data_IF_613869095320
#
_entry.id   IF_613869095320
#
_cell.length_a   1.000
_cell.length_b   1.000
_cell.length_c   1.000
_cell.angle_alpha   90.00
_cell.angle_beta   90.00
_cell.angle_gamma   90.00
#
_symmetry.space_group_name_H-M   'P 1'
#
loop_
_entity.id
_entity.type
_entity.pdbx_description
1 polymer ?
#
# COMPACT_ATOMS: atom_id res chain seq x y z
N UNK A 1 -35.94 54.72 -23.34
CA UNK A 1 -35.27 53.65 -23.33
C UNK A 1 -33.64 53.86 -23.05
N UNK A 2 -33.06 53.16 -22.32
CA UNK A 2 -31.67 53.14 -21.92
C UNK A 2 -31.77 51.59 -21.27
N UNK A 3 -30.58 50.50 -22.06
CA UNK A 3 -31.04 49.11 -21.19
C UNK A 3 -29.35 49.68 -20.74
N UNK A 4 -29.01 49.38 -19.40
CA UNK A 4 -27.26 49.04 -18.80
C UNK A 4 -28.01 47.80 -18.35
N UNK A 5 -27.16 46.62 -19.12
CA UNK A 5 -27.05 45.29 -18.31
C UNK A 5 -26.03 45.25 -17.38
N UNK A 6 -26.42 45.10 -15.99
CA UNK A 6 -25.66 44.90 -14.21
C UNK A 6 -25.61 43.38 -14.42
N UNK A 7 -24.78 42.59 -14.06
CA UNK A 7 -24.10 41.44 -13.68
C UNK A 7 -24.54 41.23 -11.93
N UNK A 8 -25.43 39.80 -12.18
CA UNK A 8 -26.27 39.59 -10.73
C UNK A 8 -25.69 38.65 -10.34
N UNK A 9 -24.48 38.88 -9.12
CA UNK A 9 -24.10 37.96 -8.07
C UNK A 9 -24.78 37.11 -7.60
N UNK A 10 -25.30 35.63 -7.67
CA UNK A 10 -26.35 35.05 -6.92
C UNK A 10 -25.66 34.73 -5.60
N UNK A 11 -25.58 35.17 -4.31
CA UNK A 11 -25.47 34.46 -3.28
C UNK A 11 -26.30 33.41 -2.82
N UNK A 12 -26.03 32.28 -2.51
CA UNK A 12 -26.72 31.34 -1.99
C UNK A 12 -26.87 31.98 -0.63
N UNK A 13 -28.14 31.73 0.02
CA UNK A 13 -28.16 31.93 1.56
C UNK A 13 -28.55 29.96 2.20
N UNK A 14 -27.90 30.70 3.53
CA UNK A 14 -27.15 29.60 4.85
C UNK A 14 -28.30 28.46 4.69
N UNK A 15 -27.93 27.30 5.19
CA UNK A 15 -28.50 26.36 6.17
C UNK A 15 -29.90 26.60 6.30
N UNK A 16 -30.80 25.61 5.63
CA UNK A 16 -31.98 24.53 5.87
C UNK A 16 -31.96 23.96 7.24
N UNK A 17 -32.15 25.27 8.56
CA UNK A 17 -32.52 24.57 9.52
C UNK A 17 -33.88 23.84 9.75
N UNK A 18 -34.40 22.49 9.91
CA UNK A 18 -35.84 22.00 9.78
C UNK A 18 -36.13 22.39 11.26
N UNK A 19 -36.60 23.44 11.61
CA UNK A 19 -37.52 23.89 12.71
C UNK A 19 -38.67 22.93 13.34
N UNK A 20 -38.49 22.40 14.57
CA UNK A 20 -39.54 21.34 14.75
C UNK A 20 -39.89 22.66 16.35
N UNK A 21 -40.97 22.67 16.23
CA UNK A 21 -41.87 22.90 17.56
C UNK A 21 -41.55 22.54 18.89
N UNK A 22 -41.02 23.71 19.62
CA UNK A 22 -40.39 23.13 20.92
C UNK A 22 -41.48 23.14 21.75
N UNK A 23 -41.60 22.53 22.67
CA UNK A 23 -42.61 22.75 23.32
C UNK A 23 -42.04 23.59 24.80
N UNK A 24 -42.59 24.34 26.31
CA UNK A 24 -42.26 25.01 27.07
C UNK A 24 -41.84 24.32 28.35
N UNK A 25 -40.89 23.40 28.25
CA UNK A 25 -40.52 22.29 29.39
C UNK A 25 -39.53 21.51 28.50
N UNK A 26 -38.61 21.84 27.61
CA UNK A 26 -37.54 21.00 27.19
C UNK A 26 -36.20 21.80 27.92
N UNK A 27 -35.47 21.09 28.80
CA UNK A 27 -34.61 21.92 29.63
C UNK A 27 -33.19 21.53 28.21
N UNK A 28 -32.86 22.51 28.16
CA UNK A 28 -32.19 22.68 27.47
C UNK A 28 -30.45 21.62 27.17
N UNK A 29 -30.86 20.57 27.20
CA UNK A 29 -29.48 19.59 27.22
C UNK A 29 -29.09 19.45 25.79
N UNK A 30 -28.70 20.41 24.58
CA UNK A 30 -27.76 20.09 24.14
C UNK A 30 -26.63 19.18 24.55
N UNK A 31 -26.50 18.13 24.27
CA UNK A 31 -24.96 17.04 24.79
C UNK A 31 -24.44 16.82 23.41
N UNK A 32 -22.86 18.23 23.34
CA UNK A 32 -22.07 17.88 22.31
C UNK A 32 -21.45 17.09 23.01
N UNK A 33 -21.41 15.78 22.33
CA UNK A 33 -20.54 14.99 22.35
C UNK A 33 -19.31 15.60 22.18
N UNK A 34 -18.06 15.14 23.11
CA UNK A 34 -16.61 15.58 22.42
C UNK A 34 -16.40 15.17 21.15
N UNK A 35 -15.56 15.70 20.49
CA UNK A 35 -15.35 14.77 18.85
C UNK A 35 -14.39 13.81 19.54
N UNK A 36 -14.59 12.33 18.94
CA UNK A 36 -13.65 11.62 18.97
C UNK A 36 -11.74 11.76 18.65
N UNK A 37 -11.20 11.63 19.54
CA UNK A 37 -9.79 11.64 19.38
C UNK A 37 -9.05 10.67 19.33
N UNK A 38 -8.05 10.84 18.51
CA UNK A 38 -6.64 10.09 18.08
C UNK A 38 -5.97 10.40 18.69
N UNK A 39 -4.80 8.96 18.58
CA UNK A 39 -3.65 9.35 19.55
C UNK A 39 -2.70 9.20 18.02
N UNK A 40 -1.85 10.28 17.51
CA UNK A 40 -1.01 9.84 16.37
C UNK A 40 0.55 9.89 16.49
N UNK A 41 1.54 9.45 15.85
CA UNK A 41 2.91 9.90 16.14
C UNK A 41 3.13 9.89 14.59
N UNK A 42 3.99 11.59 15.01
CA UNK A 42 4.47 12.46 13.88
C UNK A 42 6.29 12.19 13.70
N UNK A 43 6.51 11.19 14.42
CA UNK A 43 8.21 10.76 14.86
C UNK A 43 8.63 9.83 15.44
N UNK A 44 9.41 9.14 15.68
CA UNK A 44 9.81 8.12 16.70
C UNK A 44 9.85 8.87 18.28
N UNK A 45 8.49 7.99 19.16
CA UNK A 45 8.16 8.34 19.97
C UNK A 45 7.55 9.92 20.68
N UNK A 46 7.51 10.75 19.15
CA UNK A 46 6.97 11.82 19.30
C UNK A 46 4.63 11.57 19.02
N UNK A 47 4.17 11.51 19.83
CA UNK A 47 2.99 10.99 20.06
C UNK A 47 1.94 12.44 20.68
N UNK A 48 0.95 12.88 19.78
CA UNK A 48 -0.03 13.59 19.87
C UNK A 48 -1.95 12.87 19.92
N UNK A 49 -2.15 13.92 20.75
CA UNK A 49 -3.81 13.23 21.03
C UNK A 49 -4.58 14.50 19.65
N UNK A 50 -5.17 13.82 18.90
CA UNK A 50 -6.32 15.25 18.14
C UNK A 50 -7.18 14.67 17.38
N UNK A 51 -7.90 15.71 17.17
CA UNK A 51 -9.12 15.09 16.60
C UNK A 51 -9.27 14.73 14.88
N UNK A 52 -10.45 14.42 14.54
CA UNK A 52 -10.35 13.86 12.70
C UNK A 52 -10.06 14.60 12.11
N UNK A 53 -10.44 15.67 12.40
CA UNK A 53 -10.02 17.32 11.18
C UNK A 53 -8.97 17.61 11.29
N UNK A 54 -8.10 17.67 12.67
CA UNK A 54 -7.13 17.88 12.93
C UNK A 54 -6.07 16.79 11.95
N UNK A 55 -6.23 15.67 11.58
CA UNK A 55 -5.43 14.87 10.74
C UNK A 55 -5.62 14.88 9.80
N UNK A 56 -6.87 15.63 9.13
CA UNK A 56 -7.18 15.88 7.56
C UNK A 56 -6.07 17.33 7.53
N UNK A 57 -5.82 18.34 8.49
CA UNK A 57 -5.22 19.76 8.31
C UNK A 57 -3.85 19.06 8.43
N UNK A 58 -3.34 18.01 9.66
CA UNK A 58 -1.66 17.57 8.95
C UNK A 58 -1.61 16.95 7.91
N UNK A 59 -2.34 16.19 6.95
CA UNK A 59 -2.30 15.91 5.97
C UNK A 59 -2.18 16.43 4.21
N UNK A 60 -3.10 18.10 4.84
CA UNK A 60 -3.83 18.90 3.47
C UNK A 60 -2.08 19.81 4.38
N UNK A 61 -1.34 19.85 5.08
CA UNK A 61 -0.21 20.55 5.16
C UNK A 61 0.83 19.99 4.91
N UNK A 62 0.87 18.47 4.39
CA UNK A 62 1.77 18.08 4.21
C UNK A 62 3.02 17.39 4.98
N UNK A 63 1.69 17.03 6.29
CA UNK A 63 2.51 16.44 7.49
C UNK A 63 2.25 15.03 7.74
N UNK A 64 2.97 13.98 7.76
CA UNK A 64 3.17 12.52 7.09
C UNK A 64 3.03 12.08 9.27
N UNK A 65 1.62 11.32 9.27
CA UNK A 65 1.90 10.96 10.87
C UNK A 65 1.55 9.54 11.04
N UNK A 66 1.85 8.56 11.68
CA UNK A 66 1.04 7.33 11.63
C UNK A 66 -0.48 7.49 13.17
N UNK A 67 -1.73 6.74 12.78
CA UNK A 67 -2.51 6.53 13.79
C UNK A 67 -2.07 5.61 14.22
N UNK A 68 -1.31 5.33 16.01
CA UNK A 68 -1.15 4.28 16.60
C UNK A 68 -2.58 4.26 17.28
N UNK A 69 -3.86 4.93 17.34
CA UNK A 69 -5.00 4.96 18.70
C UNK A 69 -5.06 3.20 18.81
N UNK A 70 -4.94 2.70 18.35
CA UNK A 70 -5.36 0.43 18.19
C UNK A 70 -4.35 -0.05 18.98
N UNK A 71 -3.03 0.70 18.15
CA UNK A 71 -2.08 -0.05 17.74
C UNK A 71 -0.40 0.57 18.77
N UNK A 72 -1.09 0.56 19.66
CA UNK A 72 -0.04 1.40 20.62
C UNK A 72 1.14 0.55 20.78
N UNK A 73 0.64 -0.85 21.26
CA UNK A 73 1.89 -1.48 21.40
C UNK A 73 2.50 -2.59 20.60
N UNK A 74 2.23 -2.04 19.22
CA UNK A 74 2.51 -2.96 18.26
C UNK A 74 4.34 -2.65 18.06
N UNK A 75 5.17 -4.09 17.61
CA UNK A 75 6.73 -4.19 18.22
C UNK A 75 6.95 -4.48 19.48
N UNK A 76 5.82 -4.14 20.49
CA UNK A 76 6.02 -4.29 21.67
C UNK A 76 7.09 -5.43 22.40
N UNK A 77 6.53 -6.64 21.75
CA UNK A 77 6.84 -8.26 21.65
C UNK A 77 7.97 -8.51 20.90
N UNK A 78 7.95 -7.71 19.85
CA UNK A 78 9.55 -7.97 19.37
C UNK A 78 10.86 -7.31 19.63
N UNK A 79 10.18 -5.67 19.95
CA UNK A 79 11.69 -5.22 21.14
C UNK A 79 12.14 -5.68 22.49
N UNK A 80 11.16 -6.91 22.83
CA UNK A 80 11.66 -7.67 24.07
C UNK A 80 12.27 -8.57 23.76
N UNK A 81 12.37 -9.29 22.48
CA UNK A 81 12.91 -10.22 22.12
C UNK A 81 14.16 -9.58 21.59
N UNK A 82 15.62 -10.13 21.59
CA UNK A 82 16.73 -10.25 20.92
C UNK A 82 16.67 -10.56 19.52
N UNK A 83 15.81 -9.88 18.94
CA UNK A 83 15.60 -10.56 16.88
C UNK A 83 17.03 -10.47 16.72
N UNK A 84 17.29 -11.43 16.17
CA UNK A 84 18.57 -12.07 15.32
C UNK A 84 18.02 -10.72 13.85
N UNK A 85 19.56 -10.42 13.74
CA UNK A 85 20.08 -10.19 12.87
C UNK A 85 19.27 -10.46 11.36
N UNK A 86 18.19 -10.67 10.54
CA UNK A 86 17.97 -11.10 9.40
C UNK A 86 19.02 -11.09 8.36
N UNK A 87 19.69 -12.15 8.03
CA UNK A 87 20.20 -12.35 6.41
C UNK A 87 20.06 -12.51 5.75
N UNK A 88 20.00 -11.63 4.42
CA UNK A 88 19.55 -11.51 3.69
C UNK A 88 20.76 -11.99 1.74
N UNK A 89 20.30 -12.75 0.66
CA UNK A 89 21.06 -13.56 0.10
C UNK A 89 22.43 -12.27 -0.48
N UNK A 90 23.55 -12.52 -0.56
CA UNK A 90 24.73 -11.57 -0.95
C UNK A 90 24.77 -11.51 -2.76
N UNK A 91 23.88 -12.68 -3.26
CA UNK A 91 23.87 -12.31 -4.49
C UNK A 91 22.44 -13.04 -5.17
N UNK A 92 22.12 -12.29 -6.48
CA UNK A 92 20.52 -13.01 -6.33
C UNK A 92 21.18 -14.56 -7.50
N UNK A 93 20.51 -15.52 -7.41
CA UNK A 93 21.18 -16.99 -7.60
C UNK A 93 19.75 -17.39 -8.30
N UNK A 94 18.71 -17.01 -8.71
CA UNK A 94 17.68 -17.61 -9.14
C UNK A 94 16.96 -16.52 -10.72
N UNK A 95 18.09 -15.94 -11.56
CA UNK A 95 18.06 -15.11 -12.55
C UNK A 95 17.95 -15.67 -13.78
N UNK A 96 17.75 -17.06 -13.51
CA UNK A 96 17.28 -17.69 -15.12
C UNK A 96 15.52 -17.79 -14.29
N UNK A 97 15.25 -18.60 -13.57
CA UNK A 97 13.76 -18.71 -13.25
C UNK A 97 13.05 -17.23 -13.56
N UNK A 98 13.66 -16.35 -12.78
CA UNK A 98 12.88 -15.38 -12.38
C UNK A 98 12.39 -14.53 -13.82
N UNK A 99 14.05 -14.51 -15.07
CA UNK A 99 13.71 -14.07 -16.71
C UNK A 99 13.14 -14.64 -17.53
N UNK A 100 12.69 -15.97 -16.80
CA UNK A 100 11.17 -17.00 -17.79
C UNK A 100 10.49 -16.35 -17.37
N UNK A 101 10.00 -16.52 -16.23
CA UNK A 101 8.72 -15.86 -15.69
C UNK A 101 8.30 -14.74 -15.57
N UNK A 102 9.34 -13.34 -15.76
CA UNK A 102 9.09 -11.68 -16.25
C UNK A 102 8.74 -11.72 -17.59
N UNK A 103 8.95 -12.82 -18.77
CA UNK A 103 8.30 -12.92 -20.05
C UNK A 103 7.09 -12.86 -19.99
N UNK A 104 6.06 -13.52 -18.96
CA UNK A 104 4.51 -13.23 -18.46
C UNK A 104 4.13 -11.92 -18.18
N UNK A 105 5.19 -11.06 -17.60
CA UNK A 105 4.65 -9.84 -17.03
C UNK A 105 3.68 -8.86 -18.51
N UNK A 106 2.55 -8.55 -17.87
CA UNK A 106 1.82 -7.97 -19.15
C UNK A 106 1.52 -6.40 -18.87
N UNK A 107 1.68 -5.29 -19.51
CA UNK A 107 1.35 -4.02 -18.97
C UNK A 107 -0.31 -4.06 -19.67
N UNK A 108 -0.50 -5.08 -20.20
CA UNK A 108 -2.34 -4.73 -20.81
C UNK A 108 -2.98 -5.27 -19.42
N UNK A 109 -2.46 -5.90 -19.26
CA UNK A 109 -3.19 -6.84 -17.46
C UNK A 109 -3.14 -5.64 -16.42
N UNK A 110 -2.51 -5.10 -16.32
CA UNK A 110 -2.12 -3.94 -15.46
C UNK A 110 -2.76 -2.72 -15.82
N UNK A 111 -3.34 -2.26 -16.94
CA UNK A 111 -3.97 -1.22 -17.52
C UNK A 111 -5.04 -1.77 -17.42
N UNK A 112 -5.99 -3.29 -17.60
CA UNK A 112 -7.47 -3.15 -17.64
C UNK A 112 -7.51 -3.58 -15.93
N UNK A 113 -6.86 -3.64 -15.35
CA UNK A 113 -7.10 -3.53 -13.37
C UNK A 113 -7.39 -2.33 -12.91
N UNK A 114 -6.11 -1.35 -13.71
CA UNK A 114 -5.68 -0.24 -13.47
C UNK A 114 -7.32 0.61 -13.75
N UNK A 115 -8.00 0.67 -15.14
CA UNK A 115 -8.80 1.18 -15.40
C UNK A 115 -10.15 0.62 -14.59
N UNK A 116 -10.16 -0.66 -13.84
CA UNK A 116 -11.23 -1.02 -13.31
C UNK A 116 -11.14 -0.37 -12.01
N UNK A 117 -10.14 -0.39 -11.26
CA UNK A 117 -9.70 0.41 -10.26
C UNK A 117 -10.09 1.98 -9.89
N UNK A 118 -9.77 2.93 -10.85
CA UNK A 118 -10.03 4.35 -11.07
C UNK A 118 -11.43 4.28 -11.62
N UNK A 119 -12.26 3.16 -11.81
CA UNK A 119 -13.67 3.33 -12.37
C UNK A 119 -14.82 3.66 -10.74
N UNK A 120 -14.06 3.60 -9.91
CA UNK A 120 -14.61 3.52 -8.49
C UNK A 120 -14.89 5.05 -8.39
N UNK A 121 -16.05 5.91 -7.83
CA UNK A 121 -15.77 7.30 -7.65
C UNK A 121 -14.74 7.77 -6.61
N UNK A 122 -14.27 6.71 -5.60
CA UNK A 122 -13.06 7.23 -4.16
C UNK A 122 -13.08 5.71 -4.01
N UNK A 123 -11.79 5.42 -3.75
CA UNK A 123 -11.49 3.80 -2.70
C UNK A 123 -11.74 4.69 -1.37
N UNK A 124 -11.93 5.41 -0.36
CA UNK A 124 -11.75 5.97 0.76
C UNK A 124 -12.68 4.74 1.60
N UNK A 125 -11.41 4.22 2.84
CA UNK A 125 -11.84 3.08 3.64
C UNK A 125 -13.21 3.35 4.42
N UNK A 126 -13.73 4.02 4.35
CA UNK A 126 -15.19 4.60 5.48
C UNK A 126 -16.32 4.51 4.11
N UNK A 127 -15.73 4.77 2.96
CA UNK A 127 -16.75 4.33 2.04
C UNK A 127 -17.56 3.65 1.17
N UNK A 128 -18.37 3.30 1.09
CA UNK A 128 -18.99 2.17 0.50
C UNK A 128 -18.30 1.81 -0.85
N UNK A 129 -18.13 2.85 -1.70
CA UNK A 129 -17.22 2.58 -2.41
C UNK A 129 -16.12 1.63 -2.34
N UNK A 130 -15.16 2.00 -1.04
CA UNK A 130 -13.93 1.49 -0.79
C UNK A 130 -14.43 0.07 -0.14
N UNK A 131 -15.73 -0.23 0.28
CA UNK A 131 -15.82 -1.94 0.62
C UNK A 131 -15.63 -2.26 -0.64
N UNK A 132 -16.73 -1.60 -2.12
CA UNK A 132 -16.84 -2.24 -3.08
C UNK A 132 -15.43 -2.87 -3.77
N UNK A 133 -14.57 -1.95 -3.33
CA UNK A 133 -13.29 -2.18 -4.24
C UNK A 133 -12.58 -2.98 -3.48
N UNK A 134 -12.88 -3.41 -2.40
CA UNK A 134 -11.56 -4.63 -1.55
C UNK A 134 -12.10 -5.46 -1.96
N UNK A 135 -14.14 -6.10 -2.06
CA UNK A 135 -14.78 -7.04 -2.61
C UNK A 135 -13.90 -7.30 -4.16
N UNK A 136 -14.04 -6.18 -4.58
CA UNK A 136 -13.36 -6.49 -6.33
C UNK A 136 -11.69 -7.07 -6.03
N UNK A 137 -10.71 -6.64 -5.49
CA UNK A 137 -9.65 -6.31 -5.08
C UNK A 137 -9.44 -8.39 -5.01
N UNK A 138 -10.27 -8.53 -3.97
CA UNK A 138 -10.72 -10.57 -3.27
C UNK A 138 -10.87 -11.08 -4.31
N UNK A 139 -12.22 -10.50 -5.30
CA UNK A 139 -12.34 -11.58 -6.61
C UNK A 139 -11.52 -11.84 -7.58
N UNK A 140 -10.96 -10.68 -7.58
CA UNK A 140 -9.91 -10.82 -8.84
C UNK A 140 -8.82 -11.38 -8.33
N UNK A 141 -7.97 -11.24 -6.57
CA UNK A 141 -6.81 -12.45 -6.35
C UNK A 141 -7.91 -13.87 -6.37
N UNK A 142 -8.77 -14.40 -6.24
CA UNK A 142 -9.62 -15.31 -6.25
C UNK A 142 -9.47 -15.96 -7.27
N UNK A 143 -10.13 -14.81 -8.90
CA UNK A 143 -9.89 -15.37 -9.84
C UNK A 143 -8.00 -15.62 -11.04
N UNK A 144 -7.37 -14.97 -10.65
CA UNK A 144 -5.75 -15.24 -10.69
C UNK A 144 -5.66 -16.71 -10.41
N UNK A 145 -5.77 -17.16 -8.72
CA UNK A 145 -5.19 -18.22 -8.44
C UNK A 145 -6.67 -19.37 -9.10
N UNK A 146 -7.54 -19.16 -9.30
CA UNK A 146 -8.68 -20.22 -9.79
C UNK A 146 -7.92 -20.50 -10.95
N UNK A 147 -7.73 -19.52 -11.69
CA UNK A 147 -6.97 -19.70 -13.47
C UNK A 147 -5.45 -20.03 -13.49
N UNK A 148 -4.95 -20.03 -12.49
CA UNK A 148 -3.84 -20.87 -12.30
C UNK A 148 -3.83 -22.24 -11.85
N UNK A 149 -5.15 -22.65 -11.50
CA UNK A 149 -5.22 -23.86 -10.75
C UNK A 149 -4.25 -23.88 -9.64
N UNK A 150 -4.55 -22.85 -8.76
CA UNK A 150 -3.73 -23.35 -7.48
C UNK A 150 -4.79 -23.45 -6.49
N UNK A 151 -6.02 -23.56 -6.42
CA UNK A 151 -7.05 -23.30 -5.30
C UNK A 151 -6.73 -24.61 -4.37
N UNK A 152 -6.16 -25.33 -4.70
CA UNK A 152 -5.99 -26.47 -3.62
C UNK A 152 -4.46 -25.95 -2.81
N UNK A 153 -4.22 -24.83 -2.77
CA UNK A 153 -2.67 -24.68 -2.23
C UNK A 153 -2.35 -23.04 -1.99
N UNK A 154 -3.11 -22.50 -2.80
CA UNK A 154 -3.34 -20.79 -2.40
C UNK A 154 -4.50 -20.26 -2.14
N UNK A 155 -4.02 -19.51 -1.22
CA UNK A 155 -5.59 -18.92 -0.48
C UNK A 155 -5.60 -17.88 -0.67
N UNK A 156 -6.43 -17.03 -0.50
CA UNK A 156 -7.00 -15.24 -0.65
C UNK A 156 -8.22 -15.46 0.60
N UNK A 157 -7.93 -14.06 1.67
CA UNK A 157 -9.24 -13.82 2.50
C UNK A 157 -9.16 -12.35 3.22
N UNK A 158 -10.49 -11.80 3.06
CA UNK A 158 -10.29 -10.36 3.62
C UNK A 158 -9.85 -10.60 5.30
N UNK A 159 -9.39 -9.53 5.68
CA UNK A 159 -8.75 -9.04 7.20
C UNK A 159 -9.61 -7.88 6.84
N UNK A 160 -10.57 -8.32 8.01
CA UNK A 160 -11.89 -7.09 8.27
C UNK A 160 -11.41 -6.12 9.72
N UNK A 161 -11.86 -5.29 9.57
CA UNK A 161 -11.49 -4.34 10.59
C UNK A 161 -12.97 -3.26 10.82
N UNK A 162 -12.56 -2.28 11.54
CA UNK A 162 -13.77 -1.93 12.24
C UNK A 162 -14.51 -0.81 11.60
N UNK A 163 -14.18 -0.49 10.21
CA UNK A 163 -14.50 -0.21 9.05
C UNK A 163 -14.58 -0.98 7.69
N UNK A 164 -15.92 -0.38 6.77
CA UNK A 164 -16.56 -1.36 5.67
C UNK A 164 -15.06 -1.92 4.98
N UNK A 165 -14.35 -1.15 4.67
CA UNK A 165 -12.88 -1.65 3.85
C UNK A 165 -12.61 -2.73 4.19
N UNK A 166 -12.11 -3.86 3.57
CA UNK A 166 -11.51 -4.75 4.50
C UNK A 166 -9.73 -4.70 3.26
N UNK A 167 -8.84 -5.33 4.26
CA UNK A 167 -7.74 -5.59 3.73
C UNK A 167 -7.68 -6.71 3.06
N UNK A 168 -6.89 -7.31 1.73
CA UNK A 168 -6.89 -8.75 0.77
C UNK A 168 -5.63 -9.36 1.28
N UNK A 169 -5.33 -10.12 1.66
CA UNK A 169 -4.14 -11.41 2.57
C UNK A 169 -4.34 -12.54 1.01
N UNK A 170 -3.22 -12.50 0.31
CA UNK A 170 -3.41 -13.64 -0.60
C UNK A 170 -1.47 -14.71 0.15
N UNK A 171 -2.17 -15.95 0.56
CA UNK A 171 -1.34 -16.72 0.81
C UNK A 171 -0.53 -17.83 0.09
N UNK A 172 0.79 -17.58 -0.51
CA UNK A 172 1.10 -19.00 -1.27
C UNK A 172 2.31 -19.98 -0.04
N UNK A 173 1.66 -21.19 0.34
CA UNK A 173 2.51 -21.65 1.27
C UNK A 173 3.84 -22.03 1.58
N UNK A 174 4.78 -21.54 1.94
CA UNK A 174 5.73 -22.38 1.91
C UNK A 174 6.16 -23.47 2.54
N UNK A 175 7.44 -23.65 3.16
CA UNK A 175 7.72 -25.35 4.06
C UNK A 175 8.04 -24.76 5.29
N UNK A 176 7.85 -23.45 5.41
CA UNK A 176 7.82 -22.89 6.88
C UNK A 176 6.80 -22.21 7.38
N UNK A 177 7.16 -21.67 8.44
CA UNK A 177 6.03 -20.28 8.89
C UNK A 177 6.77 -19.02 8.89
N UNK A 178 8.42 -18.92 8.03
CA UNK A 178 9.20 -17.97 7.68
C UNK A 178 8.32 -17.18 6.48
N UNK A 179 7.87 -15.96 6.99
CA UNK A 179 7.13 -15.02 5.53
C UNK A 179 7.76 -13.98 5.18
N UNK A 180 7.85 -13.64 3.79
CA UNK A 180 7.99 -12.74 2.88
C UNK A 180 6.57 -12.23 2.60
N UNK A 181 6.73 -10.91 2.40
CA UNK A 181 5.44 -10.15 2.30
C UNK A 181 5.74 -9.26 1.07
N UNK A 182 4.69 -9.10 0.41
CA UNK A 182 4.91 -7.73 -1.04
C UNK A 182 3.64 -7.32 -0.68
N UNK A 183 3.23 -5.98 -0.31
CA UNK A 183 2.35 -5.13 -0.60
C UNK A 183 1.56 -3.92 -1.03
N UNK A 184 1.28 -3.49 -1.36
CA UNK A 184 0.70 -2.47 -1.75
C UNK A 184 -0.93 -1.49 -0.70
N UNK A 185 -1.10 -0.45 -0.92
CA UNK A 185 -2.24 0.16 -0.54
C UNK A 185 -3.32 0.23 -1.56
N UNK A 186 -4.74 -0.07 -1.26
CA UNK A 186 -5.61 -0.29 -2.46
C UNK A 186 -6.53 0.94 -2.00
N UNK A 187 -7.02 1.46 -0.81
CA UNK A 187 -7.70 3.08 -0.70
C UNK A 187 -7.12 4.04 -2.07
N UNK A 188 -8.01 5.18 -1.56
CA UNK A 188 -7.51 6.52 -2.32
C UNK A 188 -8.16 7.39 -1.66
N UNK A 189 -7.51 8.91 -1.35
CA UNK A 189 -8.21 10.14 -0.86
C UNK A 189 -8.45 11.12 -1.70
N UNK A 190 -9.22 11.90 -1.32
CA UNK A 190 -9.55 13.61 -1.75
C UNK A 190 -9.53 13.93 -0.63
N UNK A 191 -8.07 14.74 0.04
CA UNK A 191 -7.97 15.44 1.01
C UNK A 191 -9.51 16.93 1.40
N UNK A 192 -9.61 17.67 0.43
CA UNK A 192 -10.60 18.10 0.61
C UNK A 192 -12.19 17.55 1.70
N UNK A 193 -12.76 16.95 0.85
CA UNK A 193 -13.84 15.85 1.27
C UNK A 193 -13.46 14.57 1.17
N UNK A 194 -12.82 14.06 1.57
CA UNK A 194 -12.42 12.54 1.18
C UNK A 194 -13.77 11.22 1.26
N UNK A 195 -15.03 12.00 1.64
CA UNK A 195 -16.57 10.94 1.66
C UNK A 195 -17.60 11.21 0.58
N UNK A 196 -16.75 12.70 -0.23
CA UNK A 196 -18.29 13.31 -1.28
C UNK A 196 -17.11 13.54 -2.76
N UNK A 197 -16.26 13.85 -2.52
CA UNK A 197 -15.21 13.65 -3.71
C UNK A 197 -14.31 12.73 -4.51
N UNK A 198 -14.67 12.85 -5.68
CA UNK A 198 -13.88 11.31 -6.21
C UNK A 198 -12.33 11.68 -6.34
N UNK A 199 -11.62 9.95 -6.24
CA UNK A 199 -10.50 10.41 -5.95
C UNK A 199 -10.42 8.74 -6.90
N UNK A 200 -9.65 9.10 -7.77
CA UNK A 200 -9.46 7.75 -9.02
C UNK A 200 -8.27 7.38 -8.28
N UNK A 201 -7.31 7.92 -7.44
CA UNK A 201 -6.09 6.98 -7.17
C UNK A 201 -5.49 6.46 -8.22
N UNK A 202 -4.94 6.64 -8.92
CA UNK A 202 -4.21 6.00 -10.02
C UNK A 202 -2.97 5.62 -10.44
N UNK A 203 -2.27 6.55 -9.85
CA UNK A 203 -0.59 6.30 -8.75
C UNK A 203 -0.66 6.34 -7.65
N UNK A 204 -1.63 6.75 -6.56
CA UNK A 204 -1.66 6.29 -5.43
C UNK A 204 -2.91 5.86 -5.05
N UNK A 205 -2.72 4.68 -4.59
CA UNK A 205 -2.21 3.35 -4.76
C UNK A 205 -2.62 2.72 -5.44
N UNK A 206 -3.20 2.92 -7.30
CA UNK A 206 -3.84 2.20 -8.07
C UNK A 206 -2.67 1.45 -8.67
N UNK A 207 -1.64 1.87 -9.00
CA UNK A 207 -0.54 1.87 -9.69
C UNK A 207 0.43 0.12 -8.90
N UNK A 208 0.34 0.70 -7.42
CA UNK A 208 1.15 -0.35 -6.64
C UNK A 208 0.40 -1.85 -6.63
N UNK A 209 -1.06 -1.01 -6.25
CA UNK A 209 -2.41 -2.60 -6.26
C UNK A 209 -1.68 -3.03 -7.89
N UNK A 210 -1.76 -2.42 -8.73
CA UNK A 210 -1.77 -3.51 -10.30
C UNK A 210 -0.93 -3.93 -10.40
N UNK A 211 -0.10 -3.08 -9.80
CA UNK A 211 1.80 -3.80 -9.87
C UNK A 211 1.94 -4.99 -9.88
N UNK A 212 1.51 -5.09 -8.07
CA UNK A 212 1.49 -6.40 -7.11
C UNK A 212 0.80 -7.67 -7.47
N UNK A 213 -0.59 -6.88 -8.12
CA UNK A 213 -1.19 -7.83 -8.72
C UNK A 213 -0.68 -8.94 -9.73
N UNK A 214 -0.21 -8.28 -11.09
CA UNK A 214 0.83 -8.31 -12.06
C UNK A 214 1.61 -9.71 -11.74
N UNK A 215 2.48 -9.21 -10.59
CA UNK A 215 3.78 -10.14 -9.98
C UNK A 215 3.05 -11.42 -9.72
N UNK A 216 2.16 -10.95 -8.90
CA UNK A 216 0.92 -12.40 -8.09
C UNK A 216 0.94 -12.73 -9.17
N UNK A 217 0.27 -12.58 -10.17
CA UNK A 217 -0.64 -13.47 -11.76
C UNK A 217 0.74 -14.43 -12.37
N UNK A 218 1.62 -13.56 -12.18
CA UNK A 218 2.51 -13.96 -12.92
C UNK A 218 3.95 -15.28 -12.32
N UNK A 219 3.87 -14.96 -10.39
CA UNK A 219 4.26 -15.86 -9.52
C UNK A 219 3.70 -17.04 -9.96
N UNK A 220 2.30 -17.12 -9.93
CA UNK A 220 1.64 -18.56 -9.79
C UNK A 220 1.42 -19.26 -11.41
N UNK A 221 2.44 -19.04 -12.07
CA UNK A 221 2.92 -19.58 -13.25
C UNK A 221 3.80 -20.66 -13.02
N UNK A 222 4.48 -20.21 -12.13
CA UNK A 222 5.56 -20.97 -11.71
C UNK A 222 4.84 -22.55 -10.60
N UNK A 223 5.18 -23.95 -10.97
CA UNK A 223 4.38 -25.04 -10.87
C UNK A 223 5.32 -25.35 -9.32
N UNK A 224 6.89 -25.07 -8.78
CA UNK A 224 6.90 -25.11 -7.83
C UNK A 224 6.37 -24.28 -6.57
N UNK A 225 6.35 -23.46 -7.00
CA UNK A 225 5.80 -22.10 -6.04
C UNK A 225 4.70 -22.50 -5.65
N UNK A 226 3.57 -22.91 -6.44
CA UNK A 226 2.16 -23.33 -6.07
C UNK A 226 2.01 -24.46 -5.50
N UNK A 227 2.83 -25.55 -5.91
CA UNK A 227 3.11 -26.99 -5.42
C UNK A 227 3.90 -26.34 -3.65
N UNK A 228 4.07 -25.59 -3.26
CA UNK A 228 4.31 -25.63 -1.98
C UNK A 228 6.10 -25.60 -1.80
N UNK A 229 6.95 -25.46 -3.04
CA UNK A 229 7.94 -26.12 -3.05
C UNK A 229 9.12 -25.04 -2.55
N UNK A 230 8.44 -23.92 -2.22
CA UNK A 230 9.58 -22.77 -1.41
C UNK A 230 9.82 -23.18 -0.23
N UNK A 231 10.71 -22.37 0.07
CA UNK A 231 11.15 -22.77 1.29
C UNK A 231 10.28 -21.94 2.43
N UNK A 232 10.26 -20.47 2.31
CA UNK A 232 9.31 -19.61 3.30
C UNK A 232 7.84 -19.41 2.51
N UNK A 233 7.07 -18.75 3.21
CA UNK A 233 5.74 -18.55 2.61
C UNK A 233 5.92 -17.22 1.73
N UNK A 234 4.95 -16.80 0.69
CA UNK A 234 5.07 -15.72 0.32
C UNK A 234 3.32 -15.33 0.49
N UNK A 235 3.33 -14.19 1.40
CA UNK A 235 1.87 -13.28 1.19
C UNK A 235 2.18 -11.64 -0.08
N UNK A 236 0.91 -11.73 -0.49
CA UNK A 236 0.51 -10.71 -0.91
C UNK A 236 -0.79 -9.51 -0.31
N UNK A 237 -0.37 -8.50 -0.03
CA UNK A 237 -0.89 -8.25 0.74
C UNK A 237 -1.79 -6.35 0.22
N UNK A 238 -3.02 -6.18 0.25
CA UNK A 238 -3.57 -5.29 -0.11
C UNK A 238 -4.40 -4.50 1.15
N UNK A 239 -3.51 -2.98 1.37
CA UNK A 239 -3.68 -2.72 2.62
C UNK A 239 -5.42 -1.62 2.16
N UNK A 240 -6.18 -1.46 3.35
CA UNK A 240 -6.83 -0.70 3.58
C UNK A 240 -6.49 0.25 4.29
N UNK A 241 -7.16 1.40 4.24
CA UNK A 241 -6.51 2.64 5.47
C UNK A 241 -5.54 3.18 5.48
N UNK A 242 -4.55 2.90 4.09
CA UNK A 242 -2.97 3.58 4.62
C UNK A 242 -3.52 5.88 4.73
N UNK A 243 -4.36 5.73 4.07
CA UNK A 243 -4.29 7.43 3.69
C UNK A 243 -4.81 8.36 5.07
N UNK A 244 -5.44 7.54 6.05
CA UNK A 244 -5.85 7.63 7.22
C UNK A 244 -4.80 7.67 8.66
N UNK A 245 -3.41 6.87 8.14
CA UNK A 245 -2.50 6.82 8.75
C UNK A 245 -1.99 5.34 9.52
N UNK A 246 -1.73 4.73 7.74
CA UNK A 246 -1.54 2.94 8.03
C UNK A 246 -2.24 2.07 9.07
N UNK A 247 -3.56 2.53 9.21
CA UNK A 247 -4.06 1.92 10.21
C UNK A 247 -4.60 0.15 9.45
N UNK A 248 -4.95 -0.13 8.11
CA UNK A 248 -4.85 -1.44 7.79
C UNK A 248 -3.54 -2.42 8.16
N UNK A 249 -2.93 -1.96 7.72
CA UNK A 249 -1.33 -2.55 7.99
C UNK A 249 -0.84 -2.74 9.33
N UNK A 250 -1.00 -1.78 10.39
CA UNK A 250 -0.81 -2.06 11.68
C UNK A 250 -1.68 -2.97 12.18
N UNK A 251 -2.81 -3.15 11.92
CA UNK A 251 -3.74 -4.09 12.33
C UNK A 251 -3.17 -5.68 12.24
N UNK A 252 -3.06 -5.49 10.86
CA UNK A 252 -2.29 -6.93 10.31
C UNK A 252 -1.22 -7.28 11.10
N UNK A 253 -0.01 -6.45 11.23
CA UNK A 253 0.82 -6.68 11.44
C UNK A 253 0.66 -6.86 13.16
N UNK A 254 0.00 -6.19 13.99
CA UNK A 254 -0.22 -6.59 15.17
C UNK A 254 -1.01 -7.52 15.68
N UNK A 255 -1.61 -8.86 14.65
CA UNK A 255 -2.43 -9.57 14.84
C UNK A 255 -1.34 -10.64 14.30
N UNK A 256 -0.28 -10.14 13.16
CA UNK A 256 1.26 -11.25 13.62
C UNK A 256 1.70 -11.45 14.12
N UNK A 257 2.17 -10.39 14.72
CA UNK A 257 2.92 -10.11 16.08
C UNK A 257 2.39 -11.22 17.53
N UNK A 258 1.00 -10.67 17.67
CA UNK A 258 0.27 -11.48 18.49
C UNK A 258 0.03 -13.11 18.33
N UNK A 259 0.26 -13.77 17.05
CA UNK A 259 0.26 -15.04 16.16
C UNK A 259 1.23 -15.40 16.08
N UNK A 260 2.48 -14.92 16.16
CA UNK A 260 3.93 -15.16 16.18
C UNK A 260 4.29 -15.78 14.88
N UNK A 261 4.23 -14.59 14.13
CA UNK A 261 4.27 -14.83 12.77
C UNK A 261 5.69 -14.37 12.09
N UNK A 262 6.41 -15.45 11.44
CA UNK A 262 7.94 -14.97 11.53
C UNK A 262 8.36 -14.19 9.94
N UNK A 263 7.51 -12.93 10.10
CA UNK A 263 7.78 -12.25 8.86
C UNK A 263 9.41 -11.61 8.58
N UNK A 264 9.98 -11.74 7.58
CA UNK A 264 11.51 -11.81 7.48
C UNK A 264 11.26 -10.21 6.50
N UNK A 265 10.50 -10.30 6.05
CA UNK A 265 10.96 -9.38 4.60
C UNK A 265 9.43 -8.64 4.16
N UNK A 266 9.68 -7.64 4.35
CA UNK A 266 8.34 -7.16 3.82
C UNK A 266 9.02 -5.99 2.70
N UNK A 267 8.37 -5.99 1.02
CA UNK A 267 8.14 -4.91 0.12
C UNK A 267 7.16 -3.98 -0.13
N UNK A 268 7.44 -3.00 0.34
CA UNK A 268 5.89 -1.75 -0.05
C UNK A 268 6.04 -1.99 -2.02
N UNK A 269 5.10 -1.59 -2.47
CA UNK A 269 5.07 -0.88 -3.67
C UNK A 269 4.04 0.13 -3.73
N UNK A 270 4.15 1.60 -3.49
CA UNK A 270 3.70 2.19 -3.27
C UNK A 270 3.86 3.80 -4.30
N UNK A 271 2.89 3.88 -5.23
CA UNK A 271 3.20 4.93 -6.50
C UNK A 271 4.15 4.59 -7.54
N UNK A 272 3.92 3.69 -8.34
CA UNK A 272 4.55 2.83 -9.29
C UNK A 272 4.46 3.41 -11.06
N UNK A 273 3.86 4.20 -11.27
CA UNK A 273 3.65 4.71 -12.24
C UNK A 273 3.97 6.44 -12.92
N UNK A 274 4.29 7.33 -12.05
CA UNK A 274 4.79 8.49 -12.33
C UNK A 274 6.32 8.58 -12.69
N UNK A 275 7.09 8.39 -13.95
CA UNK A 275 8.17 8.66 -14.15
C UNK A 275 8.39 10.35 -14.37
N UNK A 276 7.75 10.66 -14.59
CA UNK A 276 7.43 12.36 -15.86
C UNK A 276 8.30 13.74 -15.40
N UNK A 277 8.14 13.82 -13.99
CA UNK A 277 9.20 14.27 -12.84
C UNK A 277 10.76 13.75 -12.77
N UNK A 278 10.99 12.92 -12.81
CA UNK A 278 11.99 12.49 -13.32
C UNK A 278 12.91 12.75 -14.52
N UNK A 279 12.10 12.36 -15.73
CA UNK A 279 12.42 13.26 -17.07
C UNK A 279 12.53 14.34 -16.97
N UNK A 280 11.60 15.43 -16.61
CA UNK A 280 11.42 16.77 -16.42
C UNK A 280 12.91 17.51 -15.59
N UNK A 281 13.80 16.59 -14.71
CA UNK A 281 14.77 17.00 -14.36
C UNK A 281 15.99 16.29 -14.72
N UNK A 282 15.72 15.99 -15.93
CA UNK A 282 17.20 15.55 -16.94
C UNK A 282 17.79 14.58 -15.95
N UNK A 283 16.99 13.73 -15.65
CA UNK A 283 17.41 12.32 -14.77
C UNK A 283 17.58 11.13 -15.72
N UNK A 284 18.25 10.12 -15.74
CA UNK A 284 17.44 8.78 -15.93
C UNK A 284 16.57 8.45 -15.21
N UNK A 285 15.27 8.10 -15.54
CA UNK A 285 14.07 6.87 -14.92
C UNK A 285 14.43 5.90 -14.29
N UNK A 286 14.16 6.06 -13.03
CA UNK A 286 14.82 5.06 -11.67
C UNK A 286 14.02 4.86 -10.91
N UNK A 287 14.31 3.46 -10.09
CA UNK A 287 13.75 3.39 -9.10
C UNK A 287 14.31 4.32 -8.13
N UNK A 288 13.67 4.49 -7.02
CA UNK A 288 14.00 5.36 -5.62
C UNK A 288 13.68 4.77 -4.97
N UNK A 289 14.95 4.52 -3.46
CA UNK A 289 15.09 4.07 -2.84
C UNK A 289 14.63 4.48 -1.34
N UNK A 290 13.60 4.19 -0.53
CA UNK A 290 13.93 4.93 0.89
C UNK A 290 14.50 4.54 1.84
N UNK A 291 15.36 5.10 2.85
CA UNK A 291 16.19 4.49 3.53
C UNK A 291 15.72 4.58 4.87
N UNK A 292 15.02 5.63 5.38
CA UNK A 292 13.94 6.08 6.48
C UNK A 292 12.89 4.65 6.96
N UNK A 293 12.79 4.34 8.10
CA UNK A 293 12.11 3.15 8.49
C UNK A 293 12.41 1.90 7.74
N UNK A 294 13.58 1.69 7.24
CA UNK A 294 14.16 0.76 6.77
C UNK A 294 14.59 -0.39 7.67
N UNK A 295 14.46 -1.89 6.90
CA UNK A 295 15.79 -2.77 7.67
C UNK A 295 17.25 -2.54 6.41
N UNK A 296 18.15 -2.01 6.80
CA UNK A 296 19.22 -1.66 5.91
C UNK A 296 19.62 -3.03 5.37
N UNK A 297 19.56 -4.08 5.83
CA UNK A 297 20.33 -5.55 5.31
C UNK A 297 19.42 -5.99 3.71
N UNK A 298 17.45 -5.51 4.17
CA UNK A 298 16.65 -5.16 2.96
C UNK A 298 16.97 -4.60 1.85
N UNK A 299 16.81 -3.35 2.45
CA UNK A 299 17.34 -2.26 1.40
C UNK A 299 18.97 -2.62 0.09
N UNK A 300 19.73 -2.95 1.26
CA UNK A 300 20.72 -3.55 0.71
C UNK A 300 20.84 -4.70 -0.75
N UNK A 301 20.11 -5.68 -0.27
CA UNK A 301 19.55 -6.99 -1.03
C UNK A 301 18.77 -6.32 -1.96
N UNK A 302 17.78 -5.31 -2.04
CA UNK A 302 17.15 -4.71 -3.19
C UNK A 302 17.39 -4.04 -4.13
N UNK A 303 18.95 -3.32 -3.65
CA UNK A 303 19.66 -2.74 -4.22
C UNK A 303 20.46 -3.88 -5.68
N UNK A 304 20.92 -4.95 -5.36
CA UNK A 304 21.47 -6.32 -5.85
C UNK A 304 20.52 -6.78 -6.20
N UNK A 305 19.31 -6.96 -6.11
CA UNK A 305 18.34 -7.60 -7.48
C UNK A 305 18.06 -6.65 -8.48
N UNK A 306 18.32 -5.13 -7.95
CA UNK A 306 18.11 -4.20 -9.24
C UNK A 306 19.31 -4.32 -10.19
N UNK A 307 20.26 -3.97 -9.61
CA UNK A 307 21.59 -3.88 -10.08
C UNK A 307 21.90 -5.17 -11.33
N UNK A 308 21.72 -6.46 -10.44
CA UNK A 308 21.73 -8.17 -11.44
C UNK A 308 20.74 -8.04 -12.36
N UNK A 309 19.24 -7.30 -12.01
CA UNK A 309 18.19 -7.45 -13.14
C UNK A 309 18.82 -6.27 -14.37
N UNK A 310 19.92 -5.81 -14.20
CA UNK A 310 20.40 -4.09 -15.04
C UNK A 310 19.91 -2.87 -14.94
N UNK A 311 18.69 -2.71 -13.78
CA UNK A 311 18.58 -1.46 -13.86
C UNK A 311 19.13 -0.59 -12.73
N UNK A 312 18.97 0.51 -12.91
CA UNK A 312 19.28 1.63 -11.84
C UNK A 312 18.60 1.56 -10.71
N UNK A 313 19.15 1.74 -9.54
CA UNK A 313 18.68 1.70 -7.73
C UNK A 313 17.54 0.93 -7.13
N UNK A 314 17.09 1.31 -6.49
CA UNK A 314 16.84 0.43 -5.37
C UNK A 314 14.98 0.88 -4.63
N UNK A 315 14.33 -0.03 -3.86
CA UNK A 315 13.11 0.22 -2.77
C UNK A 315 12.30 1.31 -3.17
N UNK A 316 10.95 1.50 -3.58
CA UNK A 316 10.61 1.07 -4.88
C UNK A 316 9.47 2.35 -5.13
N UNK A 317 9.78 3.67 -4.76
CA UNK A 317 8.40 4.32 -5.31
C UNK A 317 9.64 4.89 -6.86
N UNK A 318 8.33 5.42 -7.33
CA UNK A 318 8.48 5.62 -8.50
C UNK A 318 9.58 6.60 -9.16
N UNK A 319 9.87 7.47 -8.19
CA UNK A 319 10.84 8.86 -8.01
C UNK A 319 11.26 9.30 -6.80
N UNK A 320 12.41 10.12 -7.19
CA UNK A 320 12.72 10.81 -5.84
C UNK A 320 11.77 11.69 -5.29
N UNK A 321 11.78 11.57 -3.72
CA UNK A 321 10.75 12.33 -3.11
C UNK A 321 9.95 14.02 -4.01
N UNK A 322 11.46 14.31 -4.34
CA UNK A 322 11.52 15.99 -4.97
C UNK A 322 10.10 15.97 -6.27
N UNK A 323 10.88 14.62 -6.75
CA UNK A 323 10.12 14.67 -8.31
C UNK A 323 8.60 13.47 -8.18
N UNK A 324 8.43 13.05 -7.50
CA UNK A 324 6.70 12.58 -7.41
C UNK A 324 5.62 12.90 -7.70
N UNK A 325 4.71 12.59 -8.26
CA UNK A 325 3.53 13.25 -8.90
C UNK A 325 2.65 13.58 -8.11
N UNK A 326 2.71 15.46 -8.68
CA UNK A 326 1.72 16.19 -7.75
C UNK A 326 0.67 16.25 -7.64
N UNK A 327 -0.08 15.32 -8.27
CA UNK A 327 -1.71 15.11 -9.26
C UNK A 327 -2.17 14.29 -7.91
N UNK A 328 -1.55 13.30 -6.68
CA UNK A 328 -2.13 12.55 -5.94
C UNK A 328 -2.80 13.06 -5.17
N UNK A 329 -4.12 12.49 -4.19
CA UNK A 329 -4.65 13.33 -3.29
C UNK A 329 -5.99 13.67 -3.39
N UNK A 330 -5.73 14.12 -5.18
CA UNK A 330 -7.03 14.55 -5.98
C UNK A 330 -7.85 14.16 -6.89
N UNK A 331 -8.66 15.11 -8.02
CA UNK A 331 -9.72 14.15 -8.73
C UNK A 331 -8.77 14.01 -10.20
N UNK A 332 -6.97 14.88 -10.10
CA UNK A 332 -6.37 14.42 -11.09
C UNK A 332 -5.51 13.41 -11.11
N UNK A 333 -5.07 13.10 -10.39
CA UNK A 333 -4.63 11.42 -9.99
C UNK A 333 -5.02 10.58 -11.08
N UNK A 334 -4.63 10.40 -12.39
CA UNK A 334 -5.08 10.04 -13.68
C UNK A 334 -4.31 8.93 -14.40
N UNK A 335 -4.92 7.99 -14.80
CA UNK A 335 -4.17 6.72 -15.72
C UNK A 335 -2.81 7.65 -16.71
N UNK A 336 -3.62 8.55 -17.19
CA UNK A 336 -2.82 9.75 -18.47
C UNK A 336 -1.34 9.98 -18.31
N UNK A 337 -1.29 10.22 -16.69
CA UNK A 337 0.13 10.35 -16.27
C UNK A 337 1.14 9.35 -16.18
N UNK A 338 0.58 8.12 -16.26
CA UNK A 338 1.49 7.16 -15.96
C UNK A 338 2.15 6.51 -17.02
N UNK A 339 3.46 5.90 -16.81
CA UNK A 339 3.95 5.18 -17.99
C UNK A 339 4.16 3.64 -17.61
N UNK A 340 3.43 2.68 -18.00
CA UNK A 340 3.52 1.23 -17.48
C UNK A 340 4.35 0.63 -18.00
N UNK A 341 5.55 1.28 -18.84
CA UNK A 341 6.78 0.73 -19.35
C UNK A 341 7.44 1.10 -17.78
N UNK A 342 7.52 1.75 -16.95
CA UNK A 342 7.63 2.11 -15.54
C UNK A 342 7.54 0.97 -14.35
N UNK A 343 6.26 1.13 -14.60
CA UNK A 343 5.35 0.16 -13.54
C UNK A 343 5.84 -1.42 -14.39
N UNK A 344 5.84 -1.77 -15.22
CA UNK A 344 6.92 -3.23 -15.35
C UNK A 344 7.97 -2.97 -14.86
N UNK A 345 9.19 -2.57 -15.32
CA UNK A 345 10.11 -2.48 -14.07
C UNK A 345 10.01 -2.46 -12.97
N UNK A 346 9.09 -1.95 -11.92
CA UNK A 346 8.67 -1.99 -10.71
C UNK A 346 8.06 -3.58 -10.63
N UNK A 347 7.31 -3.89 -11.44
CA UNK A 347 6.94 -5.42 -11.51
C UNK A 347 8.10 -6.43 -11.33
N UNK A 348 8.96 -6.55 -12.34
CA UNK A 348 10.30 -7.33 -12.66
C UNK A 348 10.84 -7.57 -11.71
N UNK A 349 11.87 -6.13 -10.78
CA UNK A 349 12.27 -6.44 -9.84
C UNK A 349 11.42 -6.87 -8.43
N UNK A 350 10.13 -6.61 -8.12
CA UNK A 350 9.42 -7.32 -6.99
C UNK A 350 9.17 -9.22 -7.33
N UNK A 351 9.34 -9.01 -8.83
CA UNK A 351 8.86 -10.72 -9.16
C UNK A 351 10.61 -10.97 -8.32
N UNK A 352 12.02 -10.84 -9.51
CA UNK A 352 12.88 -11.12 -9.06
C UNK A 352 13.31 -11.11 -7.19
N UNK A 353 12.83 -9.81 -6.09
CA UNK A 353 13.41 -9.90 -4.97
C UNK A 353 12.18 -11.37 -4.39
N UNK A 354 11.12 -11.20 -4.47
CA UNK A 354 10.18 -12.37 -4.13
C UNK A 354 10.85 -13.37 -4.44
N UNK A 355 10.88 -13.71 -5.49
CA UNK A 355 11.31 -15.28 -6.31
C UNK A 355 12.50 -15.51 -5.16
N UNK A 356 13.70 -15.13 -5.32
CA UNK A 356 14.38 -14.80 -4.72
C UNK A 356 14.77 -15.61 -2.89
N UNK A 357 13.82 -14.37 -2.70
CA UNK A 357 13.56 -14.63 -0.89
C UNK A 357 12.64 -15.49 -0.50
N UNK A 358 11.41 -16.41 -1.29
CA UNK A 358 10.87 -17.49 -1.30
C UNK A 358 11.96 -18.45 -0.98
N UNK A 359 13.02 -18.76 -1.87
CA UNK A 359 13.93 -19.77 -1.82
C UNK A 359 14.75 -19.67 -0.51
N UNK A 360 15.55 -18.72 -0.15
CA UNK A 360 16.25 -18.37 0.74
C UNK A 360 16.42 -19.08 1.94
N UNK A 361 17.70 -19.22 2.63
CA UNK A 361 17.49 -19.57 3.65
C UNK A 361 17.72 -18.73 5.37
N UNK A 362 16.67 -18.35 5.45
CA UNK A 362 16.56 -17.40 6.63
C UNK A 362 17.41 -18.19 8.08
N UNK A 363 17.42 -19.43 8.08
CA UNK A 363 18.02 -20.21 9.11
C UNK A 363 19.54 -20.62 9.44
N UNK A 364 20.75 -20.08 8.30
CA UNK A 364 21.88 -20.18 8.10
C UNK A 364 22.20 -19.00 8.75
N UNK A 365 22.69 -19.14 9.89
CA UNK A 365 23.69 -17.97 10.34
C UNK A 365 24.81 -18.24 9.82
N UNK A 366 25.49 -16.66 9.51
CA UNK A 366 26.95 -16.97 9.15
C UNK A 366 27.69 -16.93 10.41
N UNK A 367 28.52 -17.99 10.60
CA UNK A 367 29.12 -17.87 12.08
C UNK A 367 30.25 -16.75 11.77
N UNK A 368 30.05 -15.04 12.55
CA UNK A 368 31.00 -14.33 12.42
C UNK A 368 32.75 -14.93 12.27
N UNK A 369 33.46 -14.87 11.87
CA UNK A 369 35.13 -14.97 11.26
C UNK A 369 35.34 -15.09 12.56
N UNK A 370 35.97 -16.06 13.36
CA UNK A 370 36.72 -15.54 15.01
C UNK A 370 37.88 -14.76 14.29
N UNK A 371 37.63 -13.60 15.02
CA UNK A 371 39.13 -12.58 14.88
C UNK A 371 40.23 -13.39 15.91
N UNK A 372 41.17 -13.85 15.32
CA UNK A 372 42.44 -14.54 15.93
C UNK A 372 43.46 -13.56 15.33
#
# INVERSE_FOLDING_TARGET
MKFLQTSLVAALPAALVSGRFVAENEGDHVILEEPAKYLIELGPGETQWVTEEDKWDLRRNGQRFMDITDTRDLGSLRAQSRAATVQFPDKCVKQKEVGQLAGNLSKDEMLKNLQKLTSFHTRYYKSDYGRQSSEWVLDKVNQIIKDAGASDTVTASPFAHSWPQSSVIARIPGKSNTTVVIGAHQDSINLWLPAILAAPGADDDGSGTVTILEVFRTLLGDKDVVGGSARNTVEFHWYSAEEAGLLGSQAIFQAYEKAGRDVKAMLQQDMTGYAQGTIDAGKPVSVGVITDYVDPGLTAFIKKVIEEAGYPSAFVIESAFENSDQHIHGTEDLIKYLSFDHMLEHAKMTLGLVYELAYHDFSAAREEPSEL
#
